data_IF_502853383276
#
_entry.id   IF_502853383276
#
_cell.length_a   1.000
_cell.length_b   1.000
_cell.length_c   1.000
_cell.angle_alpha   90.00
_cell.angle_beta   90.00
_cell.angle_gamma   90.00
#
_symmetry.space_group_name_H-M   'P 1'
#
loop_
_entity.id
_entity.type
_entity.pdbx_description
1 polymer ?
#
# COMPACT_ATOMS: atom_id res chain seq x y z
N UNK A 1 8.90 -6.89 28.75
CA UNK A 1 7.75 -6.39 27.73
C UNK A 1 8.00 -5.01 26.85
N UNK A 2 7.11 -4.71 26.31
CA UNK A 2 6.85 -4.04 25.04
C UNK A 2 5.93 -2.88 25.57
N UNK A 3 5.71 -1.67 25.02
CA UNK A 3 5.12 -0.99 24.89
C UNK A 3 4.55 0.10 23.96
N UNK A 4 3.79 0.63 23.56
CA UNK A 4 3.43 2.07 22.44
C UNK A 4 3.16 3.19 23.15
N UNK A 5 4.07 4.02 23.25
CA UNK A 5 2.98 5.82 23.59
C UNK A 5 3.66 6.67 22.45
N UNK A 6 2.78 7.70 22.07
CA UNK A 6 2.70 9.10 21.49
C UNK A 6 3.68 9.65 21.41
N UNK A 7 3.79 10.05 22.97
CA UNK A 7 5.25 10.61 23.40
C UNK A 7 6.40 9.79 24.12
N UNK A 8 7.23 10.25 24.51
CA UNK A 8 8.42 10.13 25.33
C UNK A 8 8.09 9.97 26.67
N UNK A 9 7.76 8.59 27.42
CA UNK A 9 7.69 8.70 28.72
C UNK A 9 8.64 8.29 29.52
N UNK A 10 9.39 8.81 30.82
CA UNK A 10 10.08 7.89 31.72
C UNK A 10 9.68 7.42 32.36
N UNK A 11 10.48 6.07 32.72
CA UNK A 11 9.93 4.65 33.02
C UNK A 11 11.03 4.26 34.16
N UNK A 12 11.69 5.79 35.09
CA UNK A 12 12.84 4.93 35.16
C UNK A 12 12.60 4.77 37.21
N UNK A 13 11.67 5.63 37.06
CA UNK A 13 10.88 5.34 39.05
C UNK A 13 10.44 3.59 38.77
N UNK A 14 9.16 3.49 37.68
CA UNK A 14 8.63 2.12 37.67
C UNK A 14 9.26 0.69 36.99
N UNK A 15 10.87 1.09 36.74
CA UNK A 15 11.22 0.28 36.34
C UNK A 15 12.52 -0.23 37.64
N UNK A 16 12.73 0.68 38.82
CA UNK A 16 13.33 0.49 39.92
C UNK A 16 12.49 -0.35 40.80
N UNK A 17 11.19 0.25 40.88
CA UNK A 17 10.25 -0.22 42.09
C UNK A 17 10.02 -1.74 41.38
N UNK A 18 10.15 -2.23 40.20
CA UNK A 18 9.74 -3.32 39.33
C UNK A 18 10.40 -4.57 39.63
N UNK A 19 12.16 -3.70 39.29
CA UNK A 19 13.36 -4.93 39.51
C UNK A 19 13.31 -4.66 41.11
N UNK A 20 13.72 -3.97 42.11
CA UNK A 20 12.93 -4.18 43.31
C UNK A 20 12.47 -5.27 44.02
N UNK A 21 11.35 -5.46 43.28
CA UNK A 21 9.85 -6.06 43.92
C UNK A 21 10.07 -7.45 43.40
N UNK A 22 10.99 -7.90 41.96
CA UNK A 22 11.11 -8.92 41.43
C UNK A 22 12.45 -9.70 41.32
N UNK A 23 13.30 -8.87 42.29
CA UNK A 23 14.90 -8.96 42.28
C UNK A 23 15.15 -9.57 41.09
N UNK A 24 14.60 -9.22 39.55
CA UNK A 24 15.34 -9.46 38.67
C UNK A 24 15.45 -8.19 37.28
N UNK A 25 16.82 -8.27 36.57
CA UNK A 25 16.68 -7.23 35.50
C UNK A 25 15.75 -6.88 34.75
N UNK A 26 14.82 -6.03 34.70
CA UNK A 26 13.75 -5.33 33.72
C UNK A 26 14.61 -4.38 32.60
N UNK A 27 14.36 -4.96 31.77
CA UNK A 27 14.27 -3.77 30.27
C UNK A 27 13.30 -3.04 30.00
N UNK A 28 13.04 -2.04 29.90
CA UNK A 28 11.73 -2.11 28.92
C UNK A 28 12.52 -1.43 27.72
N UNK A 29 11.88 -1.48 26.85
CA UNK A 29 11.94 -1.22 25.07
C UNK A 29 10.60 -1.17 24.75
N UNK A 30 10.82 0.34 23.74
CA UNK A 30 9.84 0.93 23.41
C UNK A 30 10.02 0.27 21.54
N UNK A 31 8.87 -0.29 20.85
CA UNK A 31 8.92 -0.40 19.37
C UNK A 31 8.02 0.39 19.01
N UNK A 32 8.17 0.31 17.66
CA UNK A 32 7.29 1.23 16.77
C UNK A 32 5.85 0.51 16.68
N UNK A 33 4.84 1.56 15.88
CA UNK A 33 3.41 1.24 16.54
C UNK A 33 3.46 -0.38 15.20
N UNK A 34 3.97 -0.09 14.26
CA UNK A 34 4.16 -1.09 12.87
C UNK A 34 4.79 -2.63 13.60
N UNK A 35 5.82 -2.71 14.63
CA UNK A 35 6.12 -3.38 14.93
C UNK A 35 5.49 -4.37 16.13
N UNK A 36 4.26 -3.63 16.82
CA UNK A 36 3.31 -3.79 18.23
C UNK A 36 2.62 -4.56 17.54
N UNK A 37 1.90 -3.84 16.00
CA UNK A 37 0.88 -4.91 15.23
C UNK A 37 1.66 -5.74 14.95
N UNK A 38 2.42 -5.82 14.21
CA UNK A 38 3.47 -7.33 13.83
C UNK A 38 3.40 -8.33 14.98
N UNK A 39 3.50 -8.08 16.52
CA UNK A 39 3.89 -8.89 17.51
C UNK A 39 2.30 -9.27 17.78
N UNK A 40 1.29 -8.30 18.18
CA UNK A 40 -0.25 -8.65 18.18
C UNK A 40 -0.86 -9.62 17.50
N UNK A 41 -0.01 -9.51 15.40
CA UNK A 41 -1.00 -9.74 14.32
C UNK A 41 -2.10 -9.36 14.43
N UNK A 42 -2.93 -10.09 13.41
CA UNK A 42 -4.35 -9.95 12.88
C UNK A 42 -4.70 -9.81 11.82
N UNK A 43 -5.37 -9.31 11.10
CA UNK A 43 -5.83 -9.19 9.67
C UNK A 43 -6.32 -8.01 9.00
N UNK A 44 -6.00 -7.81 8.12
CA UNK A 44 -6.02 -6.43 7.09
C UNK A 44 -7.16 -6.51 6.46
N UNK A 45 -7.33 -5.41 6.44
CA UNK A 45 -8.61 -4.86 5.62
C UNK A 45 -8.47 -5.88 4.09
N UNK A 46 -7.83 -6.22 3.25
CA UNK A 46 -7.77 -6.95 2.85
C UNK A 46 -8.55 -8.57 2.90
N UNK A 47 -9.12 -8.78 4.50
CA UNK A 47 -8.96 -9.99 4.66
C UNK A 47 -8.21 -11.17 5.36
N UNK A 48 -6.41 -10.61 4.47
CA UNK A 48 -5.68 -11.69 4.93
C UNK A 48 -4.89 -11.54 6.38
N UNK A 49 -3.89 -12.16 6.86
CA UNK A 49 -3.69 -12.01 7.58
C UNK A 49 -2.00 -10.75 7.06
N UNK A 50 -1.87 -9.95 8.69
CA UNK A 50 -1.13 -8.85 8.54
C UNK A 50 0.29 -9.14 7.91
N UNK A 51 0.45 -8.47 6.88
CA UNK A 51 1.94 -8.66 5.57
C UNK A 51 3.02 -8.94 6.69
N UNK A 52 3.38 -7.89 7.60
CA UNK A 52 4.32 -7.21 8.14
C UNK A 52 4.20 -8.77 9.46
N UNK A 53 3.60 -9.80 9.79
CA UNK A 53 3.43 -11.07 10.75
C UNK A 53 3.66 -11.92 9.81
N UNK A 54 3.31 -12.16 8.51
CA UNK A 54 3.37 -13.18 7.45
C UNK A 54 5.18 -13.30 6.66
N UNK A 55 5.32 -11.85 6.13
CA UNK A 55 6.29 -12.31 5.12
C UNK A 55 7.16 -11.26 5.34
N UNK A 56 6.72 -10.00 5.52
CA UNK A 56 7.30 -8.85 5.20
C UNK A 56 8.61 -8.65 6.54
N UNK A 57 9.43 -8.54 6.29
CA UNK A 57 10.49 -8.19 7.18
C UNK A 57 11.40 -7.02 7.36
N UNK A 58 11.52 -6.61 6.07
CA UNK A 58 12.34 -4.96 5.68
C UNK A 58 10.84 -4.01 5.65
N UNK A 59 11.00 -2.97 5.63
CA UNK A 59 10.37 -1.62 5.72
C UNK A 59 10.52 -0.50 5.24
N UNK A 60 10.18 -0.30 3.94
CA UNK A 60 10.47 0.90 3.36
C UNK A 60 9.57 1.99 4.13
N UNK A 61 10.43 3.41 3.62
CA UNK A 61 9.57 4.91 3.78
C UNK A 61 8.75 4.69 2.99
N UNK A 62 7.18 4.42 2.65
CA UNK A 62 6.29 4.81 2.13
C UNK A 62 6.07 6.20 1.98
N UNK A 63 6.00 6.49 0.62
CA UNK A 63 5.63 7.94 0.13
C UNK A 63 4.63 7.77 -0.12
N UNK A 64 3.92 8.79 -0.75
CA UNK A 64 2.30 9.48 -1.30
C UNK A 64 2.98 8.86 -3.11
N UNK A 65 4.00 8.81 -3.39
CA UNK A 65 4.47 8.35 -4.63
C UNK A 65 4.05 6.95 -5.00
N UNK A 66 4.35 5.95 -4.21
CA UNK A 66 3.46 4.65 -4.20
C UNK A 66 2.41 4.41 -4.46
N UNK A 67 1.18 5.32 -4.66
CA UNK A 67 0.09 5.14 -4.26
C UNK A 67 -0.03 5.68 -5.32
N UNK A 68 0.49 6.90 -5.83
CA UNK A 68 0.11 7.42 -7.70
C UNK A 68 0.64 6.40 -8.69
N UNK A 69 1.75 5.96 -8.24
CA UNK A 69 2.20 4.35 -8.85
C UNK A 69 1.57 3.41 -9.16
N UNK A 70 0.93 3.09 -8.15
CA UNK A 70 -0.41 1.84 -8.53
C UNK A 70 -1.69 2.25 -9.19
N UNK A 71 -2.20 3.70 -9.75
CA UNK A 71 -3.28 4.71 -9.83
C UNK A 71 -4.25 4.38 -8.74
N UNK A 72 -4.19 4.22 -7.47
CA UNK A 72 -5.09 4.45 -5.95
C UNK A 72 -5.42 5.25 -5.72
N UNK A 73 -7.07 5.14 -5.70
CA UNK A 73 -7.26 6.39 -5.44
C UNK A 73 -6.84 7.24 -3.83
N UNK A 74 -6.53 8.12 -3.72
CA UNK A 74 -6.16 8.95 -2.35
C UNK A 74 -7.41 9.49 -1.74
N UNK A 75 -7.65 8.04 -0.67
CA UNK A 75 -8.66 7.85 0.31
C UNK A 75 -7.81 6.85 1.68
N UNK A 76 -7.74 7.69 2.43
CA UNK A 76 -7.28 7.21 4.00
C UNK A 76 -7.43 5.77 4.68
N UNK A 77 -8.97 5.48 4.43
CA UNK A 77 -8.97 4.37 4.65
C UNK A 77 -8.65 3.30 4.13
N UNK A 78 -8.57 3.47 2.46
CA UNK A 78 -7.93 1.99 1.86
C UNK A 78 -6.23 2.37 1.77
N UNK A 79 -5.82 3.48 2.01
CA UNK A 79 -4.53 3.31 2.03
C UNK A 79 -3.78 3.23 3.81
N UNK A 80 -4.72 3.32 4.77
CA UNK A 80 -3.82 2.98 5.99
C UNK A 80 -3.98 1.58 6.24
N UNK A 81 -3.11 1.41 6.94
CA UNK A 81 -3.18 -0.61 7.58
C UNK A 81 -3.60 -0.34 9.29
N UNK A 82 -3.77 -1.24 9.93
CA UNK A 82 -4.06 -1.60 11.35
C UNK A 82 -3.62 -0.78 12.27
N UNK A 83 -1.83 -0.50 11.82
CA UNK A 83 -1.08 0.05 12.95
C UNK A 83 -1.11 1.66 12.16
N UNK A 84 -2.14 2.28 11.95
CA UNK A 84 -2.13 3.33 11.30
C UNK A 84 -1.22 3.99 10.69
N UNK A 85 -0.10 3.53 10.03
CA UNK A 85 0.72 3.97 8.97
C UNK A 85 0.21 3.37 7.41
N UNK A 86 0.53 3.83 6.76
CA UNK A 86 0.55 3.43 5.28
C UNK A 86 0.95 2.00 4.92
N UNK A 87 -0.59 0.74 4.28
CA UNK A 87 0.10 -0.25 4.28
C UNK A 87 1.18 -0.36 3.46
N UNK A 88 2.28 -1.69 4.22
CA UNK A 88 3.70 -2.39 3.62
C UNK A 88 3.02 -2.93 1.92
N UNK A 89 1.87 -3.76 1.45
CA UNK A 89 1.54 -3.76 0.46
C UNK A 89 2.05 -3.01 -0.66
N UNK A 90 1.55 -1.55 -0.20
CA UNK A 90 1.71 -0.67 -1.20
C UNK A 90 3.63 -0.41 -2.10
N UNK A 91 4.43 -0.95 -1.04
CA UNK A 91 5.77 -1.17 -1.03
C UNK A 91 5.85 -2.19 -1.83
N UNK A 92 5.67 -3.61 -1.10
CA UNK A 92 5.76 -5.07 -1.63
C UNK A 92 5.25 -4.88 -3.44
N UNK A 93 3.95 -4.42 -3.51
CA UNK A 93 3.43 -4.54 -4.94
C UNK A 93 3.84 -3.78 -5.94
N UNK A 94 4.94 -2.54 -5.72
CA UNK A 94 5.00 -1.63 -6.40
C UNK A 94 5.91 -1.62 -7.77
N UNK A 95 6.78 -2.47 -7.30
CA UNK A 95 7.48 -2.90 -8.66
C UNK A 95 6.85 -3.68 -9.54
N UNK A 96 5.91 -4.27 -9.45
CA UNK A 96 5.29 -5.37 -10.47
C UNK A 96 4.42 -4.53 -11.11
N UNK A 97 3.95 -2.88 -10.17
CA UNK A 97 2.76 -2.44 -11.19
C UNK A 97 3.62 -1.48 -11.52
N UNK A 98 4.72 -0.74 -11.70
CA UNK A 98 5.78 -0.55 -12.60
C UNK A 98 5.50 -0.73 -13.67
N UNK A 99 6.16 -2.39 -13.39
CA UNK A 99 6.62 -3.05 -14.91
C UNK A 99 5.49 -3.38 -15.65
N UNK A 100 3.92 -4.04 -14.97
CA UNK A 100 3.10 -3.99 -15.43
C UNK A 100 2.17 -2.90 -16.67
N UNK A 101 2.23 -1.79 -15.88
CA UNK A 101 2.06 -0.28 -16.26
C UNK A 101 2.73 0.50 -17.41
N UNK A 102 4.14 -0.73 -17.72
CA UNK A 102 4.91 -0.21 -19.09
C UNK A 102 4.64 -0.72 -20.10
N UNK A 103 3.17 -1.77 -20.03
CA UNK A 103 2.69 -2.56 -21.20
C UNK A 103 1.25 -1.52 -21.58
N UNK A 104 0.75 -0.58 -20.79
CA UNK A 104 -0.48 0.30 -20.89
C UNK A 104 -0.35 1.22 -21.40
N UNK A 105 -1.01 2.50 -22.26
CA UNK A 105 -1.27 3.45 -22.27
C UNK A 105 -1.37 4.42 -21.43
N UNK A 106 -1.16 5.37 -21.20
CA UNK A 106 -0.83 6.08 -20.35
C UNK A 106 -2.40 7.27 -20.08
N UNK A 107 -2.49 7.23 -18.33
CA UNK A 107 -3.84 7.47 -18.44
C UNK A 107 -4.46 8.78 -18.52
N UNK A 108 -5.01 9.43 -19.37
CA UNK A 108 -4.97 10.43 -20.18
C UNK A 108 -4.65 10.68 -21.76
N UNK A 109 -3.99 9.69 -22.23
CA UNK A 109 -3.44 9.26 -23.58
C UNK A 109 -4.00 9.38 -24.85
N UNK A 110 -4.44 9.24 -25.72
CA UNK A 110 -5.18 9.42 -26.86
C UNK A 110 -4.80 8.41 -27.18
N UNK A 111 -5.30 7.07 -27.70
CA UNK A 111 -5.50 6.08 -28.22
C UNK A 111 -5.90 6.32 -29.60
N UNK A 112 -5.47 5.11 -30.41
CA UNK A 112 -6.23 4.34 -31.55
C UNK A 112 -6.73 3.36 -31.46
N UNK A 113 -7.89 2.94 -32.03
CA UNK A 113 -8.70 1.78 -31.25
C UNK A 113 -9.34 1.08 -33.08
N UNK A 114 -9.41 -0.08 -32.95
CA UNK A 114 -10.29 -0.61 -34.06
C UNK A 114 -11.84 -0.11 -34.42
N UNK A 115 -12.32 0.08 -33.37
CA UNK A 115 -13.73 0.68 -33.08
C UNK A 115 -13.56 2.41 -32.99
N UNK A 116 -12.58 2.96 -32.92
CA UNK A 116 -12.38 4.64 -33.36
C UNK A 116 -10.85 5.21 -32.01
N UNK A 117 -10.86 6.29 -32.66
CA UNK A 117 -10.12 7.27 -31.24
C UNK A 117 -10.60 7.45 -30.06
N UNK A 118 -9.94 7.85 -28.56
CA UNK A 118 -10.03 8.09 -27.80
C UNK A 118 -8.95 8.58 -26.91
N UNK A 119 -9.38 9.30 -25.39
CA UNK A 119 -8.90 9.14 -24.51
C UNK A 119 -9.05 7.82 -23.17
N UNK A 120 -7.86 7.63 -22.81
CA UNK A 120 -7.72 6.26 -21.48
C UNK A 120 -7.78 7.10 -20.34
N UNK A 121 -9.18 6.64 -19.87
CA UNK A 121 -9.41 7.21 -18.51
C UNK A 121 -9.24 6.32 -17.04
N UNK A 122 -8.77 5.05 -17.31
CA UNK A 122 -8.75 4.36 -16.85
C UNK A 122 -8.00 2.69 -16.59
N UNK A 123 -7.21 2.64 -16.41
CA UNK A 123 -6.41 0.95 -16.61
C UNK A 123 -6.23 -0.10 -15.37
N UNK A 124 -6.81 -1.11 -15.78
CA UNK A 124 -7.59 -2.24 -15.19
C UNK A 124 -6.04 -3.36 -15.61
N UNK A 125 -4.60 -3.11 -14.98
CA UNK A 125 -3.90 -4.34 -15.00
C UNK A 125 -4.25 -5.71 -14.43
N UNK A 126 -5.10 -5.91 -14.12
CA UNK A 126 -5.09 -7.25 -13.74
C UNK A 126 -6.22 -7.92 -14.08
N UNK A 127 -6.81 -7.33 -14.89
CA UNK A 127 -7.70 -7.45 -16.03
C UNK A 127 -7.39 -7.79 -17.69
N UNK A 128 -6.26 -6.89 -17.63
CA UNK A 128 -5.57 -6.45 -18.76
C UNK A 128 -6.28 -5.59 -19.87
N UNK A 129 -6.87 -4.87 -19.39
CA UNK A 129 -8.02 -3.83 -19.63
C UNK A 129 -8.04 -2.44 -19.61
N UNK A 130 -8.32 -2.02 -20.24
CA UNK A 130 -8.32 -0.13 -20.78
C UNK A 130 -9.79 -0.04 -20.60
N UNK A 131 -9.99 1.45 -20.16
CA UNK A 131 -11.44 2.11 -20.41
C UNK A 131 -10.65 3.25 -20.86
N UNK A 132 -11.43 3.56 -21.71
CA UNK A 132 -11.38 5.31 -22.90
C UNK A 132 -12.55 5.52 -23.48
N UNK A 133 -12.91 6.68 -23.70
CA UNK A 133 -13.52 7.45 -23.60
C UNK A 133 -13.45 8.23 -25.49
N UNK A 134 -14.82 7.61 -26.01
CA UNK A 134 -14.48 7.97 -27.66
C UNK A 134 -15.26 9.25 -27.82
N UNK A 135 -14.89 9.99 -28.83
CA UNK A 135 -15.52 10.95 -29.31
C UNK A 135 -16.86 11.19 -29.27
N UNK A 136 -17.72 10.41 -28.87
CA UNK A 136 -19.26 10.16 -28.92
C UNK A 136 -19.49 10.30 -27.05
N UNK A 137 -18.45 10.81 -26.72
CA UNK A 137 -18.27 10.83 -25.02
C UNK A 137 -18.96 9.24 -24.00
N UNK A 138 -18.72 8.56 -25.04
CA UNK A 138 -19.24 6.80 -24.32
C UNK A 138 -18.00 6.17 -23.81
N UNK A 139 -17.59 5.31 -22.83
CA UNK A 139 -16.94 4.94 -21.99
C UNK A 139 -17.13 3.21 -22.64
N UNK A 140 -16.06 3.03 -23.53
CA UNK A 140 -15.40 1.55 -24.27
C UNK A 140 -14.61 1.03 -23.35
N UNK A 141 -14.87 -0.24 -22.79
CA UNK A 141 -14.10 -1.62 -22.54
C UNK A 141 -13.37 -2.03 -23.67
N UNK A 142 -11.98 -2.51 -23.65
CA UNK A 142 -10.87 -2.57 -24.56
C UNK A 142 -9.73 -3.90 -23.53
N UNK A 143 -9.46 -5.03 -24.21
CA UNK A 143 -8.02 -5.85 -23.69
C UNK A 143 -6.94 -4.62 -24.36
N UNK A 144 -5.91 -4.64 -23.67
CA UNK A 144 -4.99 -4.17 -23.76
C UNK A 144 -4.39 -4.73 -25.82
N UNK A 145 -4.09 -6.32 -25.41
CA UNK A 145 -4.10 -6.99 -26.47
C UNK A 145 -4.30 -6.79 -28.31
N UNK A 146 -5.82 -5.30 -28.25
CA UNK A 146 -6.12 -5.59 -29.08
C UNK A 146 -6.10 -3.78 -29.52
N UNK A 147 -4.96 -3.33 -29.00
CA UNK A 147 -4.44 -1.69 -29.19
C UNK A 147 -3.54 -2.02 -30.67
N UNK A 148 -4.19 -1.23 -31.88
CA UNK A 148 -3.64 -1.20 -33.04
C UNK A 148 -2.33 -0.85 -32.74
N UNK A 149 -1.97 0.70 -32.29
CA UNK A 149 -0.70 1.01 -31.77
C UNK A 149 -0.83 2.45 -30.79
N UNK A 150 -0.23 2.23 -29.75
CA UNK A 150 0.13 4.24 -29.26
C UNK A 150 1.68 4.54 -29.42
N UNK A 151 2.25 5.95 -29.69
CA UNK A 151 3.51 6.22 -29.67
C UNK A 151 3.10 7.54 -29.66
#
# INVERSE_FOLDING_TARGET
>A
FYFTAEQRVDFRKLVRDLASQYRTRIELRQIGVRDAARHVGGYGSCGCQLCCTLFLRKFENITTQYIKDQLIPMSPSRLTGICGRLKCCLAYERDFYLEELEKYPTVGEKISTPSGAGIVEKVDIFNSVIYFRNEENDIIRMNVGDLIESH
#
